data_IF_455184985297
#
_entry.id   IF_455184985297
#
_cell.length_a   1.000
_cell.length_b   1.000
_cell.length_c   1.000
_cell.angle_alpha   90.00
_cell.angle_beta   90.00
_cell.angle_gamma   90.00
#
_symmetry.space_group_name_H-M   'P 1'
#
loop_
_entity.id
_entity.type
_entity.pdbx_description
1 polymer ?
#
# COMPACT_ATOMS: atom_id res chain seq x y z
N UNK A 1 29.39 -35.24 51.46
CA UNK A 1 30.35 -34.41 50.99
C UNK A 1 30.35 -33.73 49.85
N UNK A 2 30.67 -34.33 49.01
CA UNK A 2 30.87 -34.14 47.66
C UNK A 2 30.27 -32.95 47.00
N UNK A 3 28.94 -32.71 47.40
CA UNK A 3 27.88 -31.58 47.11
C UNK A 3 28.46 -30.31 47.38
N UNK A 4 29.47 -29.87 48.62
CA UNK A 4 29.93 -28.66 49.00
C UNK A 4 31.21 -28.13 48.24
N UNK A 5 32.22 -28.86 47.59
CA UNK A 5 33.06 -28.86 47.12
C UNK A 5 32.53 -28.57 45.73
N UNK A 6 31.62 -28.93 44.87
CA UNK A 6 31.22 -28.39 43.51
C UNK A 6 30.34 -27.28 43.44
N UNK A 7 29.73 -26.94 44.51
CA UNK A 7 29.10 -26.02 44.98
C UNK A 7 30.20 -24.60 44.67
N UNK A 8 31.21 -24.79 45.57
CA UNK A 8 32.32 -23.58 45.73
C UNK A 8 32.75 -23.82 44.65
N UNK A 9 33.63 -24.60 43.82
CA UNK A 9 33.82 -24.57 42.70
C UNK A 9 33.51 -23.88 41.29
N UNK A 10 32.03 -24.49 41.65
CA UNK A 10 31.10 -23.33 40.66
C UNK A 10 30.95 -21.64 41.04
N UNK A 11 30.89 -21.59 42.34
CA UNK A 11 30.66 -20.20 42.56
C UNK A 11 32.24 -19.43 41.81
N UNK A 12 33.17 -20.37 42.12
CA UNK A 12 34.33 -19.67 41.87
C UNK A 12 34.70 -19.41 40.69
N UNK A 13 34.40 -20.35 39.69
CA UNK A 13 34.30 -20.11 38.24
C UNK A 13 33.10 -18.94 38.26
N UNK A 14 32.35 -18.73 38.38
CA UNK A 14 31.72 -17.37 38.35
C UNK A 14 31.92 -16.47 38.28
N UNK A 15 32.31 -16.05 39.53
CA UNK A 15 33.81 -15.35 40.07
C UNK A 15 34.68 -14.78 39.31
N UNK A 16 35.30 -15.74 38.65
CA UNK A 16 36.34 -15.67 37.66
C UNK A 16 35.34 -14.47 36.47
N UNK A 17 34.51 -15.22 35.99
CA UNK A 17 33.80 -14.67 34.75
C UNK A 17 33.61 -13.30 34.51
N UNK A 18 32.95 -13.14 35.98
CA UNK A 18 32.40 -11.80 36.56
C UNK A 18 33.52 -10.67 36.55
N UNK A 19 34.96 -10.80 36.70
CA UNK A 19 35.95 -10.36 37.44
C UNK A 19 37.02 -10.29 35.68
N UNK A 20 36.36 -11.35 34.82
CA UNK A 20 36.75 -10.93 33.78
C UNK A 20 35.86 -10.15 32.48
N UNK A 21 34.92 -10.13 32.71
CA UNK A 21 33.85 -9.08 32.05
C UNK A 21 33.48 -7.61 32.47
N UNK A 22 34.66 -7.73 34.11
CA UNK A 22 34.44 -6.19 34.88
C UNK A 22 33.68 -6.07 35.52
N UNK A 23 32.59 -6.84 35.60
CA UNK A 23 31.92 -6.99 36.35
C UNK A 23 31.74 -5.78 38.07
N UNK A 24 31.53 -4.69 38.52
CA UNK A 24 32.14 -4.39 39.66
C UNK A 24 32.02 -4.94 41.32
N UNK A 25 33.11 -5.30 42.04
CA UNK A 25 32.79 -6.48 43.09
C UNK A 25 32.38 -5.65 43.80
N UNK A 26 31.07 -4.50 43.68
CA UNK A 26 30.68 -3.50 44.60
C UNK A 26 28.97 -4.74 45.35
N UNK A 27 29.05 -4.80 46.21
CA UNK A 27 27.72 -5.35 46.68
C UNK A 27 26.47 -5.16 46.24
N UNK A 28 26.35 -4.21 45.51
CA UNK A 28 25.07 -3.51 44.89
C UNK A 28 25.26 -4.34 43.66
N UNK A 29 25.95 -4.40 43.31
CA UNK A 29 26.20 -5.25 41.82
C UNK A 29 25.41 -6.28 41.13
N UNK A 30 24.63 -6.45 40.75
CA UNK A 30 23.72 -7.84 40.03
C UNK A 30 24.37 -8.67 39.63
N UNK A 31 24.18 -9.91 39.83
CA UNK A 31 25.42 -10.91 39.43
C UNK A 31 25.06 -11.44 38.07
N UNK A 32 26.60 -11.51 36.99
CA UNK A 32 25.72 -12.43 35.84
C UNK A 32 25.13 -12.92 35.48
N UNK A 33 24.68 -13.82 36.49
CA UNK A 33 23.51 -14.87 36.25
C UNK A 33 22.11 -14.33 36.44
N UNK A 34 21.84 -13.29 37.47
CA UNK A 34 20.76 -12.64 37.40
C UNK A 34 20.97 -11.50 35.85
N UNK A 35 21.80 -10.96 36.00
CA UNK A 35 21.53 -10.11 34.60
C UNK A 35 21.28 -11.26 33.53
N UNK A 36 21.87 -12.10 33.20
CA UNK A 36 21.59 -12.85 32.00
C UNK A 36 20.53 -13.41 32.21
N UNK A 37 19.84 -13.92 33.30
CA UNK A 37 18.19 -14.04 32.95
C UNK A 37 17.10 -13.11 32.66
N UNK A 38 17.51 -11.88 33.39
CA UNK A 38 16.63 -10.78 33.25
C UNK A 38 16.49 -10.52 31.61
N UNK A 39 17.58 -10.39 31.00
CA UNK A 39 17.99 -10.04 29.71
C UNK A 39 17.26 -11.14 28.48
N UNK A 40 17.29 -12.63 29.32
CA UNK A 40 16.69 -13.67 28.77
C UNK A 40 14.96 -12.97 28.53
N UNK A 41 14.48 -12.51 29.91
CA UNK A 41 12.93 -11.99 29.60
C UNK A 41 12.65 -10.66 28.77
N UNK A 42 13.48 -10.10 28.82
CA UNK A 42 12.83 -8.91 27.87
C UNK A 42 13.13 -9.29 26.63
N UNK A 43 13.82 -10.31 25.98
CA UNK A 43 13.73 -10.74 24.59
C UNK A 43 12.45 -11.68 24.34
N UNK A 44 12.31 -12.08 25.68
CA UNK A 44 11.01 -13.21 24.94
C UNK A 44 9.99 -11.70 25.14
N UNK A 45 9.64 -10.94 25.65
CA UNK A 45 9.12 -9.69 25.81
C UNK A 45 8.96 -9.12 24.78
N UNK A 46 9.91 -9.06 24.08
CA UNK A 46 10.52 -7.99 22.63
C UNK A 46 9.98 -8.66 21.65
N UNK A 47 10.29 -9.95 21.42
CA UNK A 47 9.80 -10.80 20.96
C UNK A 47 8.31 -10.60 20.53
N UNK A 48 7.70 -10.95 21.64
CA UNK A 48 6.62 -10.77 21.19
C UNK A 48 5.71 -9.29 21.07
N UNK A 49 6.19 -8.42 21.36
CA UNK A 49 6.24 -6.84 21.17
C UNK A 49 6.01 -7.32 19.14
N UNK A 50 7.19 -7.61 19.05
CA UNK A 50 7.19 -7.61 17.67
C UNK A 50 6.45 -8.70 16.80
N UNK A 51 6.02 -9.65 17.67
CA UNK A 51 4.91 -10.68 16.51
C UNK A 51 3.83 -9.74 16.72
N UNK A 52 3.45 -9.39 17.51
CA UNK A 52 1.96 -8.89 17.68
C UNK A 52 2.38 -7.64 17.09
N UNK A 53 2.92 -6.72 16.59
CA UNK A 53 3.04 -5.79 15.30
C UNK A 53 3.25 -6.20 14.39
N UNK A 54 3.44 -7.78 13.87
CA UNK A 54 3.69 -7.67 12.64
C UNK A 54 2.54 -8.53 12.43
N UNK A 55 1.48 -9.19 13.17
CA UNK A 55 0.17 -9.61 13.27
C UNK A 55 -0.96 -8.45 12.84
N UNK A 56 -0.43 -7.01 13.43
CA UNK A 56 -1.53 -6.28 13.29
C UNK A 56 -0.84 -5.56 12.24
N UNK A 57 0.21 -5.23 11.61
CA UNK A 57 0.37 -4.42 10.39
C UNK A 57 0.34 -5.86 9.70
N UNK A 58 0.20 -6.08 9.71
CA UNK A 58 -0.20 -7.61 7.97
C UNK A 58 -1.91 -7.53 7.88
N UNK A 59 -2.80 -7.03 9.21
CA UNK A 59 -4.01 -7.27 9.03
C UNK A 59 -4.58 -5.70 8.48
N UNK A 60 -3.63 -4.91 8.94
CA UNK A 60 -3.84 -3.64 8.59
C UNK A 60 -3.60 -3.29 7.08
N UNK A 61 -2.60 -3.88 6.28
CA UNK A 61 -2.01 -3.66 5.09
C UNK A 61 -3.29 -4.73 4.23
N UNK A 62 -3.70 -5.82 4.76
CA UNK A 62 -4.76 -6.62 4.12
C UNK A 62 -5.83 -5.62 3.85
N UNK A 63 -6.47 -5.07 4.91
CA UNK A 63 -7.64 -4.19 4.51
C UNK A 63 -7.44 -3.03 3.86
N UNK A 64 -6.44 -2.44 4.37
CA UNK A 64 -6.41 -1.36 2.83
C UNK A 64 -6.01 -1.94 1.48
N UNK A 65 -5.80 -3.11 1.29
CA UNK A 65 -5.54 -3.88 -0.10
C UNK A 65 -7.08 -4.34 -0.44
N UNK A 66 -7.57 -4.46 0.62
CA UNK A 66 -9.25 -4.80 0.26
C UNK A 66 -10.46 -3.28 -0.39
N UNK A 67 -9.82 -2.00 0.76
CA UNK A 67 -10.27 -0.93 0.41
C UNK A 67 -9.79 -0.23 -1.27
N UNK A 68 -8.79 -0.75 -1.18
CA UNK A 68 -8.27 -0.18 -2.51
C UNK A 68 -8.40 -1.11 -3.84
N UNK A 69 -9.25 -2.05 -3.91
CA UNK A 69 -9.53 -3.06 -4.66
C UNK A 69 -11.37 -2.66 -4.89
N UNK A 70 -11.66 -2.45 -3.75
CA UNK A 70 -13.08 -2.01 -3.63
C UNK A 70 -13.23 -0.80 -4.61
N UNK A 71 -12.46 0.31 -4.30
CA UNK A 71 -12.33 0.98 -4.45
C UNK A 71 -12.00 1.52 -6.33
N UNK A 72 -11.10 0.63 -6.32
CA UNK A 72 -10.75 0.18 -7.79
C UNK A 72 -11.99 -0.21 -8.74
N UNK A 73 -13.00 -0.77 -8.51
CA UNK A 73 -13.89 -1.55 -8.50
C UNK A 73 -15.26 -0.43 -8.89
N UNK A 74 -15.69 0.25 -7.71
CA UNK A 74 -16.23 1.55 -8.03
C UNK A 74 -16.03 2.85 -9.21
N UNK A 75 -14.63 3.20 -9.23
CA UNK A 75 -14.09 3.78 -10.33
C UNK A 75 -14.34 3.18 -11.86
N UNK A 76 -14.20 2.16 -11.86
CA UNK A 76 -13.92 1.36 -12.62
C UNK A 76 -15.51 1.12 -12.86
N UNK A 77 -16.87 0.79 -12.60
CA UNK A 77 -17.85 1.36 -12.82
C UNK A 77 -18.82 2.60 -12.87
N UNK A 78 -17.94 3.55 -12.84
CA UNK A 78 -18.10 5.25 -12.78
C UNK A 78 -17.65 5.62 -14.24
N UNK A 79 -16.35 5.37 -14.38
CA UNK A 79 -15.66 5.66 -16.06
C UNK A 79 -16.47 5.27 -16.84
N UNK A 80 -17.19 3.49 -16.72
CA UNK A 80 -17.98 3.02 -18.36
C UNK A 80 -19.50 3.86 -17.67
N UNK A 81 -19.99 3.90 -17.14
CA UNK A 81 -21.05 4.60 -17.13
C UNK A 81 -20.97 6.34 -17.62
N UNK A 82 -19.57 6.76 -17.35
CA UNK A 82 -19.72 8.14 -17.91
C UNK A 82 -19.16 7.63 -19.40
N UNK A 83 -18.68 6.65 -20.06
CA UNK A 83 -18.20 6.62 -21.51
C UNK A 83 -19.50 6.30 -21.82
N UNK A 84 -20.50 5.42 -21.37
CA UNK A 84 -21.70 5.19 -21.74
C UNK A 84 -22.28 6.76 -22.48
N UNK A 85 -22.76 7.53 -20.97
CA UNK A 85 -23.08 8.78 -21.49
C UNK A 85 -22.57 9.53 -22.46
N UNK A 86 -21.17 9.97 -22.46
CA UNK A 86 -19.93 10.47 -23.76
C UNK A 86 -21.21 10.26 -24.97
N UNK A 87 -20.66 8.63 -25.16
CA UNK A 87 -21.20 7.92 -26.38
C UNK A 87 -22.79 8.38 -26.96
N UNK A 88 -23.54 8.44 -25.82
CA UNK A 88 -25.17 9.31 -25.89
C UNK A 88 -25.27 10.18 -26.92
N UNK A 89 -24.08 11.08 -26.01
CA UNK A 89 -24.28 12.41 -26.34
C UNK A 89 -23.95 12.70 -27.81
N UNK A 90 -22.46 12.04 -28.04
CA UNK A 90 -22.30 12.01 -29.61
C UNK A 90 -23.32 11.89 -30.44
N UNK A 91 -23.88 10.68 -30.54
CA UNK A 91 -24.70 10.33 -31.09
C UNK A 91 -25.95 10.96 -31.33
N UNK A 92 -26.23 11.77 -30.06
CA UNK A 92 -27.84 12.82 -30.15
C UNK A 92 -26.80 14.07 -31.10
N UNK A 93 -25.24 14.52 -31.23
CA UNK A 93 -25.32 15.58 -31.86
C UNK A 93 -25.14 15.55 -32.86
N UNK A 94 -24.79 14.31 -33.48
CA UNK A 94 -24.60 13.63 -34.93
C UNK A 94 -25.94 13.72 -35.74
N UNK A 95 -26.75 13.19 -34.52
CA UNK A 95 -28.33 12.81 -35.53
C UNK A 95 -28.75 14.41 -35.94
N UNK A 96 -28.19 15.54 -34.52
CA UNK A 96 -28.86 17.04 -34.78
C UNK A 96 -28.35 17.58 -36.07
N UNK A 97 -27.17 17.57 -36.12
CA UNK A 97 -26.55 17.69 -37.07
C UNK A 97 -27.20 17.62 -38.86
N UNK A 98 -27.40 15.78 -38.58
CA UNK A 98 -27.75 15.38 -39.93
C UNK A 98 -29.06 15.77 -39.66
N UNK A 99 -30.03 16.27 -39.03
CA UNK A 99 -31.83 16.59 -38.97
C UNK A 99 -31.40 18.52 -39.83
N UNK A 100 -30.12 18.89 -39.15
CA UNK A 100 -30.09 20.49 -39.27
C UNK A 100 -29.66 20.61 -41.01
N UNK A 101 -28.97 19.52 -41.48
CA UNK A 101 -28.42 19.53 -43.18
C UNK A 101 -29.14 19.03 -43.65
N UNK A 102 -30.65 17.97 -43.31
CA UNK A 102 -31.53 17.87 -44.05
C UNK A 102 -33.24 18.82 -44.37
N UNK A 103 -33.03 19.90 -43.29
CA UNK A 103 -33.54 20.90 -43.33
C UNK A 103 -33.62 21.96 -43.99
N UNK A 104 -32.58 22.24 -44.64
CA UNK A 104 -30.92 22.71 -45.33
C UNK A 104 -31.89 22.89 -46.80
N UNK A 105 -31.34 21.12 -47.01
CA UNK A 105 -31.86 20.86 -48.87
C UNK A 105 -33.80 20.76 -48.64
N UNK A 106 -34.40 20.83 -47.96
CA UNK A 106 -35.73 20.66 -48.08
C UNK A 106 -36.14 22.38 -47.88
N UNK A 107 -35.59 23.13 -47.61
CA UNK A 107 -35.93 24.67 -47.78
C UNK A 107 -35.75 25.29 -49.23
N UNK A 108 -34.87 24.71 -50.01
CA UNK A 108 -34.07 24.70 -51.78
C UNK A 108 -34.81 24.68 -52.78
N UNK A 109 -36.13 24.40 -52.45
CA UNK A 109 -37.19 24.35 -53.45
C UNK A 109 -37.44 25.30 -53.98
N UNK A 110 -36.10 26.01 -55.09
CA UNK A 110 -36.27 27.06 -55.57
C UNK A 110 -35.19 28.22 -56.03
N UNK A 111 -34.46 27.97 -57.09
CA UNK A 111 -33.38 28.71 -57.70
C UNK A 111 -31.82 27.60 -57.50
N UNK A 112 -31.52 27.15 -58.20
CA UNK A 112 -30.20 26.60 -58.55
C UNK A 112 -29.42 28.13 -59.34
N UNK A 113 -28.68 28.21 -58.01
CA UNK A 113 -27.28 28.89 -58.61
C UNK A 113 -26.22 28.40 -58.06
N UNK A 114 -25.55 27.70 -58.90
CA UNK A 114 -24.34 26.88 -58.69
C UNK A 114 -23.08 28.31 -58.09
N UNK A 115 -22.23 27.75 -57.47
CA UNK A 115 -21.31 28.39 -56.56
C UNK A 115 -20.40 27.34 -56.04
N UNK A 116 -19.26 27.75 -55.90
CA UNK A 116 -18.32 26.89 -56.71
C UNK A 116 -17.52 26.17 -55.76
N UNK A 117 -17.15 24.83 -56.68
CA UNK A 117 -15.71 23.62 -55.91
C UNK A 117 -14.85 24.39 -55.91
N UNK A 118 -14.09 24.19 -54.34
CA UNK A 118 -12.83 24.92 -53.68
C UNK A 118 -12.21 23.35 -54.15
N UNK A 119 -11.39 23.10 -55.54
CA UNK A 119 -10.21 22.40 -55.51
C UNK A 119 -9.31 22.98 -55.21
N UNK A 120 -8.72 22.25 -54.02
CA UNK A 120 -6.74 22.71 -53.83
C UNK A 120 -6.68 21.24 -52.97
N UNK A 121 -6.60 20.00 -53.76
CA UNK A 121 -4.84 20.12 -54.18
C UNK A 121 -4.03 19.59 -53.43
N UNK A 122 -3.69 18.29 -52.96
CA UNK A 122 -2.51 17.98 -52.13
C UNK A 122 -1.26 19.05 -52.89
N UNK A 123 -0.60 19.17 -51.78
CA UNK A 123 1.45 19.72 -52.08
C UNK A 123 1.91 19.89 -50.72
N UNK A 124 2.49 19.20 -50.26
CA UNK A 124 3.53 19.00 -50.05
C UNK A 124 3.88 18.69 -48.14
#
# INVERSE_FOLDING_TARGET
>A
MAGGAANEALKERITRLENFVGVPEDDEAVSLSVSTEQHAIELVDLRKILDDFMTETNARVNNIIEDVMSLTDVVKINLKSLEDEVALVKKVDTAMALVSLSQCQGQGGGGWSRAPLLENRDAL
#
